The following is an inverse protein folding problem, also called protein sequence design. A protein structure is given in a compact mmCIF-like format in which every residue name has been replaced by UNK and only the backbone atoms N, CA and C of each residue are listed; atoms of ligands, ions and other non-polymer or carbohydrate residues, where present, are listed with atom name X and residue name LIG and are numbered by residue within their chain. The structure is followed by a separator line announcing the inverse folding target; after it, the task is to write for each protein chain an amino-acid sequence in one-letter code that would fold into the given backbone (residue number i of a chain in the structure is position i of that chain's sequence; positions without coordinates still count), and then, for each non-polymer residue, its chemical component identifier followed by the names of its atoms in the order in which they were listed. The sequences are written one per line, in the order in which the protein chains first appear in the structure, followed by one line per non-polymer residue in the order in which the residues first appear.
data_IF_346675411965
#
_entry.id   IF_346675411965
#
_cell.length_a   1.000
_cell.length_b   1.000
_cell.length_c   1.000
_cell.angle_alpha   90.00
_cell.angle_beta   90.00
_cell.angle_gamma   90.00
#
_symmetry.space_group_name_H-M   'P 1'
#
loop_
_entity.id
_entity.type
_entity.pdbx_description
1 polymer ?
#
# COMPACT_ATOMS: atom_id res chain seq x y z
N UNK A 1 18.37 -3.36 3.33
CA UNK A 1 18.38 -2.38 2.45
C UNK A 1 17.29 -1.45 2.88
N UNK A 2 17.73 -0.21 2.85
CA UNK A 2 16.78 0.85 3.51
C UNK A 2 16.08 1.30 2.45
N UNK A 3 14.73 1.17 2.91
CA UNK A 3 13.90 1.62 2.51
C UNK A 3 13.77 3.26 2.29
N UNK A 4 13.96 4.08 1.59
CA UNK A 4 13.50 5.32 1.90
C UNK A 4 11.80 5.51 1.75
N UNK A 5 11.54 6.75 2.76
CA UNK A 5 10.62 7.06 2.89
C UNK A 5 9.46 7.67 2.31
N UNK A 6 8.34 7.10 2.21
CA UNK A 6 7.50 7.44 1.14
C UNK A 6 7.04 9.12 0.94
N UNK A 7 7.97 9.82 0.33
CA UNK A 7 7.65 10.78 -0.13
C UNK A 7 5.85 11.99 -0.84
N UNK A 8 5.19 11.32 0.37
CA UNK A 8 3.97 11.88 -0.20
C UNK A 8 3.23 13.67 0.61
N UNK A 9 3.13 14.07 -1.13
CA UNK A 9 2.78 15.32 -0.45
C UNK A 9 4.04 16.43 -1.48
N UNK A 10 3.73 17.33 -2.45
CA UNK A 10 4.59 18.37 -2.98
C UNK A 10 4.03 19.73 -1.91
N UNK A 11 4.84 20.09 -1.01
CA UNK A 11 4.45 21.17 -0.25
C UNK A 11 3.96 21.48 1.29
N UNK A 12 5.47 20.67 2.09
CA UNK A 12 5.73 21.82 3.20
C UNK A 12 6.32 20.37 3.72
N UNK A 13 7.85 20.95 4.52
CA UNK A 13 8.98 20.74 4.48
C UNK A 13 8.64 19.64 5.79
N UNK A 14 8.60 18.48 5.08
CA UNK A 14 8.60 17.57 6.26
C UNK A 14 10.05 16.95 5.89
N UNK A 15 11.15 16.92 7.34
CA UNK A 15 12.58 16.12 7.32
C UNK A 15 11.95 15.12 7.09
N UNK A 16 12.69 14.43 6.05
CA UNK A 16 12.08 12.90 6.06
C UNK A 16 13.37 12.23 7.59
N UNK A 17 13.11 12.28 8.07
CA UNK A 17 13.43 10.80 9.14
C UNK A 17 13.52 9.87 8.32
N UNK A 18 14.88 9.41 8.09
CA UNK A 18 15.02 7.94 7.35
C UNK A 18 14.48 7.00 8.35
N UNK A 19 13.11 6.56 7.64
CA UNK A 19 12.89 5.46 8.41
C UNK A 19 13.19 4.24 7.67
N UNK A 20 13.85 3.73 8.14
CA UNK A 20 15.13 2.23 8.11
C UNK A 20 13.94 1.41 8.88
N UNK A 21 12.64 0.76 8.10
CA UNK A 21 12.31 -0.02 8.04
C UNK A 21 13.04 -1.47 7.24
N UNK A 22 13.25 -2.49 7.90
CA UNK A 22 13.92 -3.42 6.33
C UNK A 22 12.75 -4.39 6.50
N UNK A 23 12.42 -4.62 5.02
CA UNK A 23 11.11 -5.34 4.50
C UNK A 23 11.29 -7.19 5.43
N UNK A 24 12.29 -7.29 6.29
CA UNK A 24 12.12 -8.22 7.29
C UNK A 24 11.35 -8.47 8.50
N UNK A 25 11.91 -6.88 9.37
CA UNK A 25 10.81 -6.58 10.11
C UNK A 25 9.54 -6.48 9.87
N UNK A 26 9.09 -5.63 8.49
CA UNK A 26 7.53 -5.52 8.20
C UNK A 26 6.99 -7.09 8.27
N UNK A 27 8.03 -7.88 7.33
CA UNK A 27 7.37 -9.50 7.26
C UNK A 27 7.05 -10.09 8.71
N UNK A 28 8.42 -9.97 9.48
CA UNK A 28 8.38 -10.77 10.61
C UNK A 28 6.28 -10.13 11.62
N UNK A 29 6.50 -8.88 11.70
CA UNK A 29 5.41 -8.52 12.16
C UNK A 29 3.98 -8.79 11.43
N UNK A 30 3.98 -9.10 10.42
CA UNK A 30 2.63 -9.73 9.89
C UNK A 30 2.65 -11.07 9.94
N UNK A 31 3.63 -12.01 9.71
CA UNK A 31 3.75 -13.31 9.59
C UNK A 31 2.76 -13.90 10.59
N UNK A 32 3.14 -13.82 11.36
CA UNK A 32 2.23 -14.04 13.19
C UNK A 32 0.41 -14.06 12.42
N UNK A 33 -0.13 -13.34 12.41
CA UNK A 33 -1.29 -12.95 11.68
C UNK A 33 -1.47 -13.94 10.62
N UNK A 34 -0.74 -13.55 9.59
CA UNK A 34 -1.04 -14.33 8.21
C UNK A 34 -0.94 -15.96 8.05
N UNK A 35 -0.47 -16.64 9.54
CA UNK A 35 0.14 -17.97 9.33
C UNK A 35 -0.97 -18.74 8.53
N UNK A 36 -0.77 -19.45 7.57
CA UNK A 36 -2.03 -20.22 7.56
C UNK A 36 -3.12 -19.99 6.56
N UNK A 37 -2.71 -18.98 6.06
CA UNK A 37 -3.94 -18.11 4.87
C UNK A 37 -3.71 -18.39 3.12
N UNK A 38 -4.27 -18.41 2.82
CA UNK A 38 -4.17 -18.82 1.08
C UNK A 38 -2.97 -17.92 0.37
N UNK A 39 -3.17 -18.20 -0.98
CA UNK A 39 -1.83 -17.40 -1.81
C UNK A 39 -1.58 -16.37 -1.66
N UNK A 40 -2.90 -15.46 -1.42
CA UNK A 40 -2.78 -14.30 -1.03
C UNK A 40 -4.00 -13.87 0.16
N UNK A 41 -3.14 -12.79 1.00
CA UNK A 41 -3.79 -12.54 2.36
C UNK A 41 -3.41 -11.26 2.59
N UNK A 42 -3.88 -10.97 3.51
CA UNK A 42 -4.10 -9.41 3.85
C UNK A 42 -4.35 -9.11 5.33
N UNK A 43 -3.37 -7.91 5.59
CA UNK A 43 -3.08 -7.55 6.95
C UNK A 43 -3.76 -6.33 7.25
N UNK A 44 -4.67 -5.61 7.36
CA UNK A 44 -5.38 -4.54 7.31
C UNK A 44 -4.75 -3.87 8.33
N UNK A 45 -4.71 -2.27 8.15
CA UNK A 45 -3.88 -1.31 9.29
C UNK A 45 -4.59 -0.65 9.57
N UNK A 46 -5.53 -0.11 8.46
CA UNK A 46 -6.93 1.60 8.70
C UNK A 46 -7.39 0.57 7.57
N UNK A 47 -9.16 0.76 7.85
CA UNK A 47 -9.99 0.21 6.98
C UNK A 47 -10.67 1.00 6.51
N UNK A 48 -10.48 2.15 6.34
CA UNK A 48 -11.17 3.80 5.75
C UNK A 48 -12.37 4.64 6.89
N UNK A 49 -12.33 3.82 8.16
CA UNK A 49 -12.66 4.55 9.43
C UNK A 49 -11.97 4.36 10.43
N UNK A 50 -11.45 3.48 10.75
CA UNK A 50 -10.32 3.19 11.74
C UNK A 50 -9.11 2.66 11.55
N UNK A 51 -8.23 2.61 12.41
CA UNK A 51 -6.80 2.09 12.73
C UNK A 51 -6.73 0.59 13.88
N UNK A 52 -6.42 -0.23 13.37
CA UNK A 52 -6.11 -1.26 14.07
C UNK A 52 -4.43 -0.90 15.04
N UNK A 53 -5.44 -0.70 16.31
CA UNK A 53 -4.10 -0.17 17.09
C UNK A 53 -3.42 -1.25 17.61
N UNK A 54 -3.53 -2.44 17.94
CA UNK A 54 -3.00 -3.74 17.76
C UNK A 54 -1.71 -4.18 16.71
N UNK A 55 -2.42 -3.89 15.36
CA UNK A 55 -1.55 -3.65 14.42
C UNK A 55 -0.20 -2.64 14.24
N UNK A 56 -0.85 -0.98 14.66
CA UNK A 56 -0.47 -0.22 14.36
C UNK A 56 1.19 -0.21 15.37
N UNK A 57 0.73 -1.49 16.49
CA UNK A 57 1.43 -1.48 17.57
C UNK A 57 2.89 -1.99 17.42
N UNK A 58 2.42 -2.61 16.31
CA UNK A 58 3.50 -3.90 15.56
C UNK A 58 4.75 -2.69 14.66
N UNK A 59 3.95 -1.90 14.44
CA UNK A 59 4.61 -0.97 12.83
C UNK A 59 4.01 0.63 13.15
N UNK A 60 4.53 1.39 14.03
CA UNK A 60 4.34 2.00 14.63
C UNK A 60 4.71 3.26 13.36
N UNK A 61 5.82 3.57 12.90
CA UNK A 61 6.70 4.45 12.20
C UNK A 61 5.48 4.54 10.73
N UNK A 62 5.49 3.57 10.34
CA UNK A 62 4.20 3.43 9.35
C UNK A 62 3.03 3.95 9.58
N UNK A 63 2.29 3.44 10.94
CA UNK A 63 1.09 3.93 10.92
C UNK A 63 1.07 5.53 11.24
N UNK A 64 2.21 5.84 11.96
CA UNK A 64 2.39 7.30 12.18
C UNK A 64 2.33 8.17 11.03
N UNK A 65 2.88 7.57 9.48
CA UNK A 65 3.33 8.29 8.58
C UNK A 65 1.80 8.54 7.61
N UNK A 66 1.61 7.42 7.64
CA UNK A 66 -0.17 7.48 6.78
C UNK A 66 -1.21 7.56 7.30
N UNK A 67 -1.31 7.85 8.50
CA UNK A 67 -2.13 8.63 9.92
C UNK A 67 -2.10 10.37 9.30
N UNK A 68 -1.19 10.94 8.90
CA UNK A 68 -0.35 12.07 9.12
C UNK A 68 -0.67 12.64 7.24
N UNK A 69 -0.61 11.77 6.50
CA UNK A 69 -0.89 11.96 5.19
C UNK A 69 -2.56 12.43 4.76
N UNK A 70 -2.93 12.89 4.30
CA UNK A 70 -4.41 13.48 4.43
C UNK A 70 -5.01 13.20 3.28
N UNK A 71 -4.01 12.19 2.28
CA UNK A 71 -4.52 12.05 0.92
C UNK A 71 -4.62 9.82 1.57
N UNK A 72 -4.66 9.38 2.80
CA UNK A 72 -4.36 8.24 3.03
C UNK A 72 -5.92 8.64 4.11
N UNK A 73 -6.05 9.28 4.50
CA UNK A 73 -7.00 9.62 5.85
C UNK A 73 -7.99 10.81 6.09
N UNK A 74 -7.79 11.73 5.14
CA UNK A 74 -8.39 13.01 5.43
C UNK A 74 -9.68 13.19 5.26
N UNK A 75 -10.14 14.13 4.67
CA UNK A 75 -11.50 14.64 4.12
C UNK A 75 -11.48 15.71 3.37
N UNK A 76 -12.39 15.38 2.38
CA UNK A 76 -12.44 16.55 1.38
C UNK A 76 -13.89 17.49 1.38
N UNK A 77 -13.99 18.59 1.71
CA UNK A 77 -15.58 19.48 1.89
C UNK A 77 -16.67 18.49 3.26
N UNK A 78 -15.80 17.90 4.16
CA UNK A 78 -15.91 17.49 5.58
C UNK A 78 -16.20 16.27 5.28
N UNK A 79 -16.27 15.79 3.84
CA UNK A 79 -16.46 14.25 3.51
C UNK A 79 -15.48 12.86 4.21
N UNK A 80 -15.17 11.74 4.62
CA UNK A 80 -14.36 11.47 4.81
C UNK A 80 -14.24 10.48 3.98
N UNK A 81 -13.15 10.36 3.31
CA UNK A 81 -12.21 9.43 2.20
C UNK A 81 -12.06 8.29 2.69
N UNK A 82 -12.75 7.13 1.61
CA UNK A 82 -12.81 5.93 1.81
C UNK A 82 -11.68 5.20 1.78
N UNK A 83 -10.27 5.51 2.61
CA UNK A 83 -9.03 5.18 2.39
C UNK A 83 -8.91 3.76 2.96
N UNK A 84 -7.71 3.39 2.79
CA UNK A 84 -7.28 1.96 2.81
C UNK A 84 -5.81 1.77 2.88
N UNK A 85 -5.12 0.82 4.18
CA UNK A 85 -4.09 0.80 4.10
C UNK A 85 -3.81 -0.80 4.76
N UNK A 86 -3.14 -1.53 3.61
CA UNK A 86 -3.38 -3.13 3.84
C UNK A 86 -1.83 -3.55 3.55
N UNK A 87 -1.11 -4.36 4.39
CA UNK A 87 0.07 -5.15 3.79
C UNK A 87 -0.60 -6.31 3.46
N UNK A 88 -0.17 -6.81 2.04
CA UNK A 88 -0.60 -7.47 1.36
C UNK A 88 0.78 -8.86 1.59
N UNK A 89 0.29 -10.01 1.32
CA UNK A 89 1.20 -10.87 1.67
C UNK A 89 0.89 -11.76 0.00
N UNK A 90 1.76 -12.30 -0.96
CA UNK A 90 1.38 -12.57 -2.22
C UNK A 90 2.17 -13.94 -2.04
N UNK A 91 2.09 -15.43 -2.25
CA UNK A 91 3.23 -16.68 -2.64
C UNK A 91 3.39 -16.78 -4.00
N UNK A 92 4.70 -16.84 -4.05
CA UNK A 92 5.00 -17.39 -5.65
C UNK A 92 3.85 -18.53 -6.51
N UNK A 93 3.50 -18.29 -7.63
CA UNK A 93 2.39 -18.92 -8.20
C UNK A 93 1.24 -18.07 -8.28
N UNK A 94 1.19 -17.37 -7.43
CA UNK A 94 -0.11 -16.89 -7.28
C UNK A 94 -0.75 -15.45 -8.61
N UNK A 95 -2.00 -15.76 -9.16
CA UNK A 95 -2.62 -14.50 -9.79
C UNK A 95 -3.65 -13.96 -9.19
N UNK A 96 -3.65 -12.89 -9.22
CA UNK A 96 -4.70 -12.21 -8.95
C UNK A 96 -5.25 -11.89 -10.07
N UNK A 97 -6.47 -12.41 -10.31
CA UNK A 97 -7.14 -12.02 -11.87
C UNK A 97 -7.56 -11.00 -12.70
N UNK A 98 -7.40 -10.83 -13.25
CA UNK A 98 -8.09 -9.05 -13.91
C UNK A 98 -9.82 -9.13 -13.41
N UNK A 99 -9.32 -7.43 -13.02
CA UNK A 99 -10.06 -6.74 -12.01
C UNK A 99 -9.86 -5.21 -12.25
N UNK A 100 -11.38 -4.90 -11.84
CA UNK A 100 -11.47 -3.35 -11.86
C UNK A 100 -12.09 -2.75 -10.49
N UNK A 101 -11.37 -1.83 -9.86
CA UNK A 101 -12.05 -0.99 -9.15
C UNK A 101 -13.28 -0.71 -8.85
N UNK A 102 -14.22 -0.34 -7.74
CA UNK A 102 -15.21 0.06 -8.24
C UNK A 102 -15.32 1.54 -8.38
N UNK A 103 -14.58 2.53 -8.24
CA UNK A 103 -14.64 4.46 -8.66
C UNK A 103 -13.19 4.52 -9.51
N UNK A 104 -12.73 5.72 -9.99
CA UNK A 104 -12.47 6.30 -10.62
C UNK A 104 -12.17 7.64 -9.44
N UNK A 105 -12.80 7.67 -8.14
CA UNK A 105 -12.46 8.76 -7.14
C UNK A 105 -10.83 8.67 -6.05
N UNK A 106 -10.33 6.96 -6.36
CA UNK A 106 -9.30 6.78 -5.71
C UNK A 106 -8.53 6.48 -6.83
N UNK A 107 -7.30 6.77 -6.06
CA UNK A 107 -5.59 6.31 -6.55
C UNK A 107 -5.16 4.48 -5.68
N UNK A 108 -5.04 4.03 -5.90
CA UNK A 108 -3.91 2.93 -5.07
C UNK A 108 -2.40 3.17 -5.35
N UNK A 109 -1.88 3.12 -4.36
CA UNK A 109 -0.16 3.19 -3.65
C UNK A 109 -0.09 1.49 -3.24
N UNK A 110 0.87 1.08 -4.40
CA UNK A 110 1.49 -0.28 -3.83
C UNK A 110 3.42 0.16 -3.54
N UNK A 111 3.91 0.10 -2.70
CA UNK A 111 4.76 0.03 -1.61
C UNK A 111 5.31 -0.90 -1.80
N UNK A 112 6.35 -1.98 -2.25
CA UNK A 112 6.61 -3.27 -2.57
C UNK A 112 7.77 -3.47 -1.01
N UNK A 113 8.21 -4.41 -0.13
CA UNK A 113 8.90 -3.97 1.15
C UNK A 113 9.77 -5.78 0.69
N UNK A 114 9.39 -6.76 -0.06
CA UNK A 114 10.22 -7.82 -0.46
C UNK A 114 10.02 -8.25 -1.18
N UNK A 115 10.20 -9.46 -1.79
CA UNK A 115 9.78 -10.27 -3.27
C UNK A 115 9.29 -10.12 -4.50
N UNK A 116 9.84 -8.97 -4.69
CA UNK A 116 9.37 -8.31 -6.24
C UNK A 116 9.89 -9.21 -7.17
N UNK A 117 10.57 -9.96 -7.54
CA UNK A 117 11.38 -10.82 -8.24
C UNK A 117 10.21 -11.75 -9.09
N UNK A 118 10.01 -11.36 -10.30
CA UNK A 118 9.15 -12.31 -10.77
C UNK A 118 7.79 -11.90 -10.39
N UNK A 119 7.79 -10.43 -9.79
CA UNK A 119 6.33 -9.86 -9.92
C UNK A 119 6.24 -8.94 -10.90
N UNK A 120 5.27 -9.12 -11.45
CA UNK A 120 4.68 -7.82 -12.37
C UNK A 120 2.93 -7.23 -12.17
N UNK A 121 2.65 -6.47 -12.64
CA UNK A 121 1.77 -5.54 -12.85
C UNK A 121 1.21 -5.14 -13.90
N UNK A 122 0.22 -5.54 -14.54
CA UNK A 122 -0.53 -4.97 -15.38
C UNK A 122 -1.90 -3.97 -15.34
N UNK A 123 -2.20 -2.76 -15.75
CA UNK A 123 -3.03 -1.77 -16.11
C UNK A 123 -3.14 -1.31 -16.98
N UNK A 124 -4.75 -1.58 -17.57
CA UNK A 124 -4.78 -1.70 -18.77
C UNK A 124 -3.77 -2.49 -19.71
N UNK A 125 -3.46 -1.83 -20.83
CA UNK A 125 -2.28 -2.67 -21.61
C UNK A 125 -0.95 -2.67 -21.47
N UNK A 126 -0.74 -2.17 -20.37
CA UNK A 126 0.73 -1.60 -19.71
C UNK A 126 1.08 -2.23 -18.54
N UNK A 127 1.88 -3.25 -19.05
CA UNK A 127 2.66 -4.15 -17.57
C UNK A 127 4.41 -3.58 -17.69
N UNK A 128 4.23 -3.46 -15.68
CA UNK A 128 5.08 -3.07 -14.59
C UNK A 128 5.95 -3.99 -13.98
N UNK A 129 7.04 -3.93 -13.55
CA UNK A 129 8.24 -4.99 -12.76
C UNK A 129 7.67 -3.78 -11.65
N UNK A 130 7.87 -4.67 -10.54
CA UNK A 130 8.32 -4.14 -9.25
C UNK A 130 9.49 -3.75 -8.44
N UNK A 131 9.59 -2.67 -8.06
CA UNK A 131 10.85 -2.63 -7.46
C UNK A 131 10.94 -2.47 -5.93
N UNK A 132 11.81 -3.19 -5.02
CA UNK A 132 11.39 -2.82 -3.91
C UNK A 132 12.05 -0.92 -3.24
N UNK A 133 11.03 -0.54 -2.67
CA UNK A 133 10.81 0.31 -2.37
C UNK A 133 10.71 1.30 -3.00
N UNK A 134 10.42 1.28 -3.98
CA UNK A 134 9.94 2.33 -5.03
C UNK A 134 8.58 2.06 -5.25
N UNK A 135 8.25 2.93 -5.19
CA UNK A 135 6.49 3.02 -4.85
C UNK A 135 5.87 3.26 -6.36
N UNK A 136 4.92 2.40 -6.63
CA UNK A 136 3.79 2.25 -7.46
C UNK A 136 2.08 3.40 -7.25
N UNK A 137 2.09 4.16 -8.31
CA UNK A 137 0.59 4.37 -7.90
C UNK A 137 -0.39 4.64 -9.34
N UNK A 138 -1.58 3.66 -9.17
CA UNK A 138 -1.83 3.78 -10.71
C UNK A 138 -3.74 4.16 -10.04
N UNK A 139 -4.62 4.16 -11.06
CA UNK A 139 -5.77 4.77 -10.90
C UNK A 139 -6.62 3.24 -11.29
N UNK A 140 -6.82 2.35 -10.34
CA UNK A 140 -7.47 1.35 -10.32
C UNK A 140 -8.93 0.70 -10.97
N UNK A 141 -9.15 1.81 -11.10
CA UNK A 141 -10.75 1.54 -11.83
C UNK A 141 -10.19 1.25 -13.40
N UNK A 142 -9.07 1.28 -13.80
CA UNK A 142 -8.71 0.49 -14.99
C UNK A 142 -8.40 -0.58 -15.02
N UNK A 143 -8.56 -2.36 -15.71
CA UNK A 143 -8.31 -3.31 -15.26
C UNK A 143 -7.09 -3.13 -15.57
N UNK A 144 -6.61 -4.15 -13.81
CA UNK A 144 -5.75 -4.62 -13.25
C UNK A 144 -5.43 -5.92 -13.38
N UNK A 145 -4.40 -6.53 -13.12
CA UNK A 145 -4.17 -8.11 -12.48
C UNK A 145 -2.62 -8.01 -12.01
N UNK A 146 -2.21 -9.23 -11.39
CA UNK A 146 -0.74 -9.32 -10.94
C UNK A 146 -0.41 -10.84 -10.84
N UNK A 147 0.44 -11.06 -11.55
CA UNK A 147 1.18 -12.24 -11.64
C UNK A 147 2.63 -13.13 -10.52
N UNK A 148 2.66 -13.25 -10.01
CA UNK A 148 3.40 -13.61 -9.42
C UNK A 148 4.31 -14.80 -9.44
N UNK A 149 5.51 -14.80 -10.65
CA UNK A 149 6.09 -15.77 -11.21
C UNK A 149 7.64 -15.86 -10.99
N UNK A 150 7.63 -15.17 -9.53
CA UNK A 150 9.12 -15.21 -8.58
C UNK A 150 9.34 -16.65 -7.97
N UNK A 151 10.22 -16.30 -6.77
CA UNK A 151 10.21 -18.19 -5.73
C UNK A 151 9.94 -17.37 -4.15
N UNK A 152 9.60 -16.44 -4.34
CA UNK A 152 10.00 -15.59 -2.44
C UNK A 152 9.20 -14.63 -2.47
N UNK A 153 8.14 -15.06 -1.24
CA UNK A 153 7.18 -14.07 -0.89
C UNK A 153 7.28 -12.74 -1.05
N UNK A 154 6.11 -12.23 -1.80
CA UNK A 154 6.12 -10.70 -1.92
C UNK A 154 5.04 -10.27 -0.60
N UNK A 155 5.49 -9.36 -0.33
CA UNK A 155 4.87 -8.57 0.65
C UNK A 155 4.87 -6.98 0.32
N UNK A 156 3.58 -6.10 0.43
CA UNK A 156 3.43 -5.11 -0.29
C UNK A 156 2.59 -4.33 0.37
N UNK A 157 3.11 -3.01 1.04
CA UNK A 157 1.98 -2.01 1.53
C UNK A 157 0.98 -1.25 0.35
N UNK A 158 0.23 -1.88 1.08
CA UNK A 158 -1.15 -1.04 -0.33
C UNK A 158 -1.76 0.45 0.41
N UNK A 159 -1.79 1.28 -0.02
CA UNK A 159 -3.07 2.25 0.40
C UNK A 159 -3.84 2.67 -0.94
N UNK A 160 -4.75 2.90 -0.57
CA UNK A 160 -6.30 3.82 -1.30
C UNK A 160 -5.96 5.51 -0.75
N UNK A 161 -5.58 6.34 -1.84
CA UNK A 161 -5.55 7.27 -2.24
C UNK A 161 -6.57 8.28 -2.56
N UNK A 162 -6.90 9.50 -1.74
CA UNK A 162 -7.50 10.28 -2.36
C UNK A 162 -7.21 10.57 -3.74
N UNK A 163 -8.17 10.87 -4.82
CA UNK A 163 -7.72 11.14 -6.23
C UNK A 163 -7.80 12.81 -5.98
N UNK A 164 -6.72 13.24 -6.63
CA UNK A 164 -6.25 14.60 -6.49
C UNK A 164 -7.17 15.82 -7.39
N UNK A 165 -7.83 14.90 -8.39
CA UNK A 165 -8.83 15.90 -9.40
C UNK A 165 -10.14 16.20 -8.53
N UNK A 166 -10.17 15.22 -7.20
CA UNK A 166 -11.51 15.62 -6.17
C UNK A 166 -11.38 16.74 -5.26
N UNK A 167 -10.15 17.51 -5.06
CA UNK A 167 -10.18 18.70 -4.56
C UNK A 167 -8.83 18.20 -3.29
N UNK A 168 -8.51 19.34 -2.28
CA UNK A 168 -7.64 18.92 -1.27
C UNK A 168 -7.84 18.40 -0.14
N UNK A 169 -7.41 17.62 0.08
CA UNK A 169 -7.53 16.47 1.54
C UNK A 169 -7.19 17.03 2.62
N UNK A 170 -7.64 16.90 3.62
CA UNK A 170 -7.51 17.92 5.22
C UNK A 170 -7.35 16.59 6.68
N UNK A 171 -6.71 17.02 7.36
CA UNK A 171 -6.77 16.20 8.64
C UNK A 171 -7.59 16.98 9.72
N UNK A 172 -8.71 16.34 9.86
CA UNK A 172 -9.25 17.08 10.70
C UNK A 172 -8.71 17.09 12.30
#
# INVERSE_FOLDING_TARGET
TEVSALGIGAGGGFETERIVLSGEQVRAAADDDLRGSGAWSEWKLFDGRRWDEGRCAKLPTICAILRAAPEVSGTVGGVTQQGEVTLYKLLPGAHILPHSGVTNRALVLHFPLVGTDGVRVRVGDEWRRYEVGRTMVFDDSFEHEVIHGGSRTRYVLFAVLHHPGLGTPSIX
#
